data_IF_428576792671
#
_entry.id   IF_428576792671
#
_cell.length_a   1.000
_cell.length_b   1.000
_cell.length_c   1.000
_cell.angle_alpha   90.00
_cell.angle_beta   90.00
_cell.angle_gamma   90.00
#
_symmetry.space_group_name_H-M   'P 1'
#
loop_
_entity.id
_entity.type
_entity.pdbx_description
1 polymer ?
#
# COMPACT_ATOMS: atom_id res chain seq x y z
N UNK A 1 -11.64 -7.05 5.39
CA UNK A 1 -12.34 -6.86 6.81
C UNK A 1 -12.50 -5.50 7.83
N UNK A 2 -10.61 -4.80 7.68
CA UNK A 2 -10.55 -3.99 8.35
C UNK A 2 -11.10 -2.73 8.44
N UNK A 3 -11.35 -2.50 7.19
CA UNK A 3 -12.10 -0.71 6.57
C UNK A 3 -13.46 -0.95 7.39
N UNK A 4 -14.15 -1.91 6.75
CA UNK A 4 -15.81 -2.04 7.36
C UNK A 4 -16.16 -1.98 9.03
N UNK A 5 -14.81 -2.84 10.33
CA UNK A 5 -14.48 -2.26 11.08
C UNK A 5 -14.55 -1.44 11.50
N UNK A 6 -13.97 -1.11 11.25
CA UNK A 6 -13.28 0.93 11.43
C UNK A 6 -14.73 1.65 11.11
N UNK A 7 -15.25 1.40 10.37
CA UNK A 7 -16.33 2.31 10.12
C UNK A 7 -17.56 2.05 10.59
N UNK A 8 -17.99 1.13 11.06
CA UNK A 8 -18.74 0.48 12.13
C UNK A 8 -18.73 1.05 13.40
N UNK A 9 -17.19 1.16 13.99
CA UNK A 9 -16.29 0.99 15.31
C UNK A 9 -16.18 2.55 15.19
N UNK A 10 -15.49 3.13 14.55
CA UNK A 10 -15.91 4.96 14.65
C UNK A 10 -17.54 5.08 14.91
N UNK A 11 -18.48 4.96 14.48
CA UNK A 11 -20.01 5.53 14.27
C UNK A 11 -20.23 4.84 15.93
N UNK A 12 -20.44 3.74 16.42
CA UNK A 12 -20.37 3.16 17.75
C UNK A 12 -19.51 3.83 18.66
N UNK A 13 -18.65 4.85 18.48
CA UNK A 13 -17.74 6.02 19.44
C UNK A 13 -16.57 5.63 19.86
N UNK A 14 -16.24 4.15 19.41
CA UNK A 14 -14.30 3.92 19.69
C UNK A 14 -14.00 4.27 19.04
N UNK A 15 -12.69 4.71 19.88
CA UNK A 15 -11.34 5.29 19.49
C UNK A 15 -10.54 4.19 18.30
N UNK A 16 -11.16 4.32 17.03
CA UNK A 16 -10.54 3.56 16.35
C UNK A 16 -9.87 4.64 15.08
N UNK A 17 -8.48 4.18 14.50
CA UNK A 17 -7.69 4.37 13.59
C UNK A 17 -7.29 3.49 13.00
N UNK A 18 -6.44 3.79 11.73
CA UNK A 18 -6.37 2.27 10.76
C UNK A 18 -4.93 2.70 10.53
N UNK A 19 -4.06 1.99 9.83
CA UNK A 19 -3.00 1.70 9.47
C UNK A 19 -2.63 0.58 8.27
N UNK A 20 -1.55 0.94 7.47
CA UNK A 20 -0.64 -0.39 6.77
C UNK A 20 0.67 -0.96 7.05
N UNK A 21 0.72 -1.89 7.35
CA UNK A 21 2.09 -3.02 7.13
C UNK A 21 2.15 -3.26 5.47
N UNK A 22 3.29 -4.01 5.55
CA UNK A 22 3.64 -4.33 3.73
C UNK A 22 2.31 -5.42 3.17
N UNK A 23 1.22 -5.01 2.31
CA UNK A 23 0.25 -5.51 1.68
C UNK A 23 -0.91 -5.44 2.59
N UNK A 24 -0.57 -5.07 3.69
CA UNK A 24 -1.30 -5.72 4.64
C UNK A 24 -1.97 -4.29 5.33
N UNK A 25 -3.91 -4.45 5.75
CA UNK A 25 -3.98 -3.09 6.33
C UNK A 25 -4.65 -3.37 8.58
N UNK A 26 -4.29 -2.87 8.78
CA UNK A 26 -4.51 -2.84 10.58
C UNK A 26 -5.39 -2.15 11.21
N UNK A 27 -6.33 -2.24 11.72
CA UNK A 27 -7.34 -1.37 12.78
C UNK A 27 -6.25 -1.12 13.77
N UNK A 28 -5.86 -0.01 14.22
CA UNK A 28 -5.76 0.82 15.85
C UNK A 28 -6.62 1.09 16.51
N UNK A 29 -6.45 0.31 17.73
CA UNK A 29 -7.75 0.64 18.79
C UNK A 29 -6.84 1.45 20.32
N UNK A 30 -7.00 2.92 20.12
CA UNK A 30 -6.53 3.49 21.45
C UNK A 30 -6.59 5.06 21.49
N UNK A 31 -5.85 5.60 21.89
CA UNK A 31 -6.06 7.03 22.32
C UNK A 31 -5.60 7.68 21.61
N UNK A 32 -5.91 8.88 21.31
CA UNK A 32 -4.43 9.72 20.13
C UNK A 32 -4.55 10.71 21.18
N UNK A 33 -4.66 11.46 22.52
CA UNK A 33 -4.16 12.34 23.38
C UNK A 33 -2.99 12.05 24.17
N UNK A 34 -3.14 10.41 24.33
CA UNK A 34 -1.92 9.30 24.73
C UNK A 34 -1.28 8.78 24.19
N UNK A 35 -1.32 8.74 22.97
CA UNK A 35 -0.61 8.39 21.82
C UNK A 35 -0.40 7.02 21.70
N UNK A 36 -1.14 6.34 22.39
CA UNK A 36 -1.09 4.72 22.79
C UNK A 36 -2.30 4.04 22.16
N UNK A 37 -1.25 3.33 21.05
CA UNK A 37 -2.39 2.65 20.14
C UNK A 37 -1.70 0.92 20.00
N UNK A 38 -2.97 0.07 19.91
CA UNK A 38 -2.53 -1.59 19.92
C UNK A 38 -3.39 -1.56 18.58
N UNK A 39 -3.03 -3.04 18.00
CA UNK A 39 -3.26 -3.10 16.68
C UNK A 39 -4.68 -4.10 16.89
N UNK A 40 -5.40 -4.32 16.19
CA UNK A 40 -6.19 -5.06 15.81
C UNK A 40 -6.21 -5.83 14.86
N UNK A 41 -6.09 -7.09 14.38
CA UNK A 41 -6.68 -7.73 13.65
C UNK A 41 -7.69 -7.81 13.36
N UNK A 42 -8.55 -7.48 12.09
CA UNK A 42 -9.95 -8.14 11.94
C UNK A 42 -10.58 -9.55 11.56
N UNK A 43 -9.39 -9.99 10.87
CA UNK A 43 -9.28 -11.18 10.55
C UNK A 43 -9.34 -12.23 11.25
N UNK A 44 -8.77 -12.11 12.67
CA UNK A 44 -8.74 -12.84 13.50
C UNK A 44 -9.33 -13.37 15.49
N UNK A 45 -9.47 -11.38 15.16
CA UNK A 45 -10.16 -10.62 16.40
C UNK A 45 -9.04 -10.46 17.31
N UNK A 46 -7.83 -10.63 17.08
CA UNK A 46 -6.41 -10.60 17.98
C UNK A 46 -6.07 -9.09 18.04
N UNK A 47 -5.68 -8.90 19.34
CA UNK A 47 -4.80 -7.82 19.78
C UNK A 47 -3.15 -7.90 19.31
N UNK A 48 -2.61 -7.18 18.87
CA UNK A 48 -0.88 -7.43 18.66
C UNK A 48 0.16 -5.79 18.74
N UNK A 49 1.17 -5.96 19.51
CA UNK A 49 2.13 -5.08 19.10
C UNK A 49 2.40 -4.60 18.42
N UNK A 50 2.98 -3.75 17.83
CA UNK A 50 3.76 -3.32 16.38
C UNK A 50 4.92 -4.19 15.94
N UNK A 51 5.63 -4.92 17.30
CA UNK A 51 7.42 -5.49 17.24
C UNK A 51 6.37 -6.80 16.50
N UNK A 52 5.41 -7.39 16.62
CA UNK A 52 4.91 -8.75 16.15
C UNK A 52 4.71 -8.40 14.71
N UNK A 53 4.08 -7.42 14.18
CA UNK A 53 4.25 -7.54 12.56
C UNK A 53 5.36 -7.26 11.87
N UNK A 54 6.07 -6.46 12.43
CA UNK A 54 7.53 -6.07 12.24
C UNK A 54 8.23 -7.33 12.24
N UNK A 55 8.27 -8.05 12.57
CA UNK A 55 8.64 -9.69 12.95
C UNK A 55 8.76 -10.50 11.33
N UNK A 56 6.90 -10.84 11.69
CA UNK A 56 5.86 -11.61 11.07
C UNK A 56 6.06 -10.64 9.20
N UNK A 57 6.14 -9.92 9.13
CA UNK A 57 6.05 -9.16 7.79
C UNK A 57 7.66 -8.84 7.16
N UNK A 58 9.03 -8.88 8.10
CA UNK A 58 9.96 -8.48 7.84
C UNK A 58 9.81 -7.19 7.45
N UNK A 59 9.70 -6.04 7.92
CA UNK A 59 9.41 -4.43 8.12
C UNK A 59 10.83 -3.91 7.99
N UNK A 60 11.10 -3.23 7.16
CA UNK A 60 12.93 -2.81 7.40
C UNK A 60 12.41 -2.04 7.93
N UNK A 61 13.89 -1.51 9.30
CA UNK A 61 14.34 -0.63 10.67
C UNK A 61 13.55 0.73 9.73
N UNK A 62 14.50 0.96 8.53
CA UNK A 62 14.25 2.26 7.69
C UNK A 62 12.68 2.88 7.23
N UNK A 63 11.42 1.59 7.37
CA UNK A 63 10.18 1.98 7.06
C UNK A 63 9.53 2.72 8.26
N UNK A 64 10.27 1.38 9.24
CA UNK A 64 9.40 1.90 10.76
C UNK A 64 10.35 3.50 11.15
N UNK A 65 11.61 3.85 10.52
CA UNK A 65 12.23 5.26 11.17
C UNK A 65 11.59 6.40 10.15
N UNK A 66 11.08 6.32 8.97
CA UNK A 66 10.19 6.85 7.98
C UNK A 66 9.01 7.13 8.25
N UNK A 67 7.98 6.40 9.32
CA UNK A 67 6.74 6.28 9.82
C UNK A 67 5.45 5.80 8.50
N UNK A 68 6.36 4.85 7.87
CA UNK A 68 6.10 4.26 6.40
C UNK A 68 4.87 3.19 6.40
N UNK A 69 4.58 2.26 7.80
CA UNK A 69 3.78 1.48 8.37
C UNK A 69 3.73 1.41 9.55
N UNK A 70 2.62 1.32 10.01
CA UNK A 70 2.44 0.73 11.62
C UNK A 70 1.95 2.71 12.15
N UNK A 71 2.10 3.68 11.96
CA UNK A 71 1.81 4.77 12.01
C UNK A 71 0.30 4.76 12.21
N UNK A 72 -0.23 5.66 13.30
CA UNK A 72 -1.50 5.81 13.40
C UNK A 72 -2.24 6.50 12.13
N UNK A 73 -2.87 6.70 11.18
CA UNK A 73 -3.46 7.33 9.96
C UNK A 73 -4.47 8.49 10.60
N UNK A 74 -4.30 9.85 10.24
CA UNK A 74 -5.28 10.99 10.41
C UNK A 74 -6.35 10.46 10.15
N UNK A 75 -7.73 11.21 9.89
CA UNK A 75 -8.95 10.97 9.52
C UNK A 75 -8.76 11.13 7.90
N UNK A 76 -7.71 12.01 7.15
CA UNK A 76 -7.61 13.03 6.18
C UNK A 76 -6.63 11.67 5.35
N UNK A 77 -5.66 10.86 6.25
CA UNK A 77 -5.03 10.08 5.50
C UNK A 77 -5.73 8.77 5.47
N UNK A 78 -6.89 8.26 6.62
CA UNK A 78 -7.97 7.18 6.40
C UNK A 78 -8.38 7.08 5.45
N UNK A 79 -9.16 8.67 4.44
CA UNK A 79 -9.94 8.81 3.16
C UNK A 79 -8.95 8.05 1.96
N UNK A 80 -7.79 8.87 2.51
CA UNK A 80 -6.87 8.96 1.32
C UNK A 80 -6.42 7.01 0.99
N UNK A 81 -6.33 6.49 1.96
CA UNK A 81 -5.95 5.00 2.44
C UNK A 81 -7.67 4.01 1.48
N UNK A 82 -8.87 4.89 1.91
CA UNK A 82 -9.97 4.35 0.90
C UNK A 82 -10.14 4.31 -0.52
N UNK A 83 -9.61 5.49 -1.25
CA UNK A 83 -9.32 5.65 -2.08
C UNK A 83 -7.95 4.36 -3.05
N UNK A 84 -6.91 4.29 -2.00
CA UNK A 84 -6.02 3.71 -2.41
C UNK A 84 -6.06 2.41 -2.36
N UNK A 85 -6.86 1.95 -1.64
CA UNK A 85 -7.45 0.11 -1.17
C UNK A 85 -8.15 -0.16 -2.22
N UNK A 86 -9.59 0.90 -3.02
CA UNK A 86 -10.40 0.67 -3.83
C UNK A 86 -10.03 0.70 -5.33
N UNK A 87 -10.02 2.18 -5.62
CA UNK A 87 -9.99 2.85 -6.78
C UNK A 87 -8.54 2.50 -7.31
N UNK A 88 -7.22 2.17 -6.58
CA UNK A 88 -5.70 1.49 -7.55
C UNK A 88 -6.39 0.29 -8.23
N UNK A 89 -6.63 -0.39 -7.19
CA UNK A 89 -6.89 -1.91 -7.67
C UNK A 89 -7.85 -2.18 -9.16
N UNK A 90 -8.91 -1.41 -9.09
CA UNK A 90 -9.99 -1.07 -10.11
C UNK A 90 -9.52 -0.69 -10.85
N UNK A 91 -8.52 0.36 -11.07
CA UNK A 91 -7.97 1.27 -12.56
C UNK A 91 -6.81 0.24 -13.00
N UNK A 92 -5.92 -0.34 -12.09
CA UNK A 92 -4.76 -1.41 -12.59
C UNK A 92 -5.81 -2.62 -13.52
N UNK A 93 -6.96 -3.55 -12.58
CA UNK A 93 -7.36 -4.50 -13.30
C UNK A 93 -8.14 -4.35 -14.89
N UNK A 94 -8.08 -2.98 -14.90
CA UNK A 94 -8.56 -2.23 -16.45
C UNK A 94 -7.48 -1.38 -17.13
N UNK A 95 -5.87 -2.00 -16.81
CA UNK A 95 -5.30 -0.68 -17.43
C UNK A 95 -5.31 0.22 -17.69
N UNK A 96 -6.37 1.04 -17.15
CA UNK A 96 -6.77 2.65 -16.94
C UNK A 96 -5.43 3.58 -16.49
N UNK A 97 -4.72 3.57 -17.27
CA UNK A 97 -2.75 4.46 -16.34
C UNK A 97 -3.33 5.87 -16.10
N UNK A 98 -4.05 6.46 -17.14
CA UNK A 98 -4.43 8.05 -16.65
C UNK A 98 -5.46 7.95 -15.54
N UNK A 99 -5.99 7.33 -14.88
CA UNK A 99 -6.77 7.46 -13.72
C UNK A 99 -5.94 6.96 -13.20
N UNK A 100 -5.33 6.11 -12.80
CA UNK A 100 -4.24 5.55 -11.66
C UNK A 100 -3.40 6.79 -11.74
N UNK A 101 -2.99 7.37 -12.51
CA UNK A 101 -2.19 8.61 -12.40
C UNK A 101 -2.78 9.77 -11.77
N UNK A 102 -4.34 9.91 -12.00
CA UNK A 102 -5.46 10.96 -11.36
C UNK A 102 -5.52 10.71 -10.09
N UNK A 103 -5.88 9.43 -9.32
CA UNK A 103 -6.10 9.16 -8.29
C UNK A 103 -4.60 9.00 -7.50
N UNK A 104 -3.61 9.01 -7.82
CA UNK A 104 -2.06 9.13 -6.97
C UNK A 104 -1.90 10.17 -6.68
N UNK A 105 -2.73 10.93 -7.68
CA UNK A 105 -2.26 12.74 -7.21
C UNK A 105 -2.74 12.95 -6.19
N UNK A 106 -4.39 12.86 -5.95
CA UNK A 106 -5.25 12.59 -4.66
C UNK A 106 -4.89 12.33 -3.21
N UNK A 107 -4.31 10.94 -3.86
CA UNK A 107 -4.07 10.36 -2.72
C UNK A 107 -2.41 10.95 -1.73
N UNK A 108 -1.25 11.15 -3.01
CA UNK A 108 -0.22 11.41 -2.65
C UNK A 108 -0.51 12.95 -2.05
N UNK A 109 -1.28 13.51 -2.00
CA UNK A 109 -1.54 14.75 -1.95
C UNK A 109 -1.97 15.05 -0.71
N UNK A 110 -2.89 13.43 0.12
CA UNK A 110 -3.21 13.45 1.60
C UNK A 110 -2.55 12.42 2.28
N UNK A 111 -1.69 11.60 1.74
CA UNK A 111 -0.86 10.71 2.71
C UNK A 111 0.32 11.03 1.62
N UNK A 112 1.17 12.00 1.75
CA UNK A 112 3.06 11.56 0.78
C UNK A 112 3.36 10.82 1.28
N UNK A 113 3.17 9.53 1.76
CA UNK A 113 4.22 8.28 2.47
C UNK A 113 3.28 6.95 2.22
N UNK A 114 2.34 7.47 1.00
CA UNK A 114 1.76 6.13 0.80
C UNK A 114 2.30 5.39 -0.24
N UNK A 115 3.15 4.38 0.00
CA UNK A 115 3.88 3.52 -0.80
C UNK A 115 3.05 2.88 -2.07
N UNK A 116 1.54 2.30 -1.82
CA UNK A 116 1.09 1.91 -2.50
C UNK A 116 0.52 2.87 -3.85
N UNK A 117 0.18 4.13 -3.28
CA UNK A 117 0.10 5.20 -4.58
C UNK A 117 1.47 5.39 -5.31
N UNK A 118 2.47 5.25 -4.77
CA UNK A 118 3.82 5.79 -5.44
C UNK A 118 4.54 4.46 -5.90
N UNK A 119 3.89 3.50 -5.91
CA UNK A 119 4.11 1.84 -6.86
C UNK A 119 2.81 1.93 -7.93
N UNK A 120 1.98 2.26 -7.34
CA UNK A 120 0.90 2.39 -8.61
C UNK A 120 1.13 3.70 -9.45
N UNK A 121 1.59 4.36 -9.17
CA UNK A 121 2.12 5.30 -10.19
C UNK A 121 3.27 5.16 -10.89
N UNK A 122 4.28 4.41 -10.34
CA UNK A 122 5.13 3.95 -11.30
C UNK A 122 4.83 2.94 -12.22
N UNK A 123 3.61 1.63 -12.22
CA UNK A 123 3.10 0.58 -12.78
C UNK A 123 2.02 1.27 -13.56
N UNK A 124 1.37 2.77 -13.45
CA UNK A 124 0.82 3.65 -14.37
C UNK A 124 1.69 4.04 -15.88
N UNK A 125 2.90 4.75 -15.15
CA UNK A 125 3.81 4.97 -16.70
C UNK A 125 4.51 3.74 -17.18
N UNK A 126 4.64 2.54 -16.55
CA UNK A 126 4.97 1.65 -17.26
C UNK A 126 3.67 0.73 -18.06
N UNK A 127 2.41 1.16 -18.01
CA UNK A 127 1.27 1.17 -18.90
C UNK A 127 1.19 2.11 -19.96
N UNK A 128 1.39 2.93 -19.86
CA UNK A 128 1.48 4.12 -20.86
C UNK A 128 2.53 3.76 -21.81
N UNK A 129 3.50 2.89 -21.34
CA UNK A 129 5.11 2.33 -21.94
C UNK A 129 4.41 1.18 -22.73
N UNK A 130 3.34 0.74 -22.26
CA UNK A 130 2.83 -0.57 -22.94
C UNK A 130 2.05 -0.49 -23.87
N UNK A 131 1.25 0.37 -23.95
CA UNK A 131 0.18 1.24 -24.55
C UNK A 131 0.47 1.97 -25.75
N UNK A 132 1.72 2.98 -25.25
CA UNK A 132 1.87 3.71 -26.76
C UNK A 132 3.26 3.66 -27.48
N UNK A 133 3.96 2.33 -26.69
CA UNK A 133 5.21 2.03 -27.87
C UNK A 133 5.40 0.97 -28.01
N UNK A 134 5.39 -0.25 -26.96
CA UNK A 134 5.34 -1.61 -26.76
C UNK A 134 4.12 -2.28 -27.69
N UNK A 135 3.35 -1.87 -28.17
CA UNK A 135 2.67 -2.12 -29.08
C UNK A 135 2.98 -1.99 -30.64
N UNK A 136 3.71 -1.11 -30.79
CA UNK A 136 3.84 -0.44 -31.94
C UNK A 136 5.13 -0.89 -31.97
N UNK A 137 6.64 -0.86 -31.39
CA UNK A 137 7.31 -0.73 -31.18
C UNK A 137 8.23 -1.85 -30.34
N UNK A 138 8.33 -2.95 -30.74
CA UNK A 138 8.58 -3.91 -29.49
C UNK A 138 9.95 -3.68 -29.21
N UNK A 139 10.91 -3.51 -29.68
CA UNK A 139 12.71 -3.16 -29.49
C UNK A 139 12.24 -1.37 -29.13
N UNK A 140 13.00 -0.89 -28.18
CA UNK A 140 13.60 0.37 -27.82
C UNK A 140 14.15 1.29 -28.94
N UNK A 141 14.75 0.39 -30.26
CA UNK A 141 15.45 0.95 -31.38
C UNK A 141 14.33 1.62 -31.65
N UNK A 142 13.42 0.82 -32.15
CA UNK A 142 12.45 1.16 -33.53
C UNK A 142 12.10 2.23 -33.22
N UNK A 143 12.13 2.91 -31.79
CA UNK A 143 10.67 4.23 -31.38
C UNK A 143 11.47 5.27 -32.11
N UNK A 144 10.63 6.12 -33.00
CA UNK A 144 10.80 6.63 -34.26
C UNK A 144 11.57 7.89 -33.21
N UNK A 145 11.97 9.12 -33.41
CA UNK A 145 13.49 9.83 -32.79
C UNK A 145 12.08 10.63 -31.80
N UNK A 146 11.03 11.46 -32.57
CA UNK A 146 10.13 12.25 -31.87
C UNK A 146 9.23 11.98 -31.02
N UNK A 147 9.50 10.28 -30.70
CA UNK A 147 8.79 9.78 -29.95
C UNK A 147 9.53 9.12 -28.42
N UNK A 148 10.83 9.21 -28.86
CA UNK A 148 11.78 8.52 -28.03
C UNK A 148 12.00 9.61 -26.76
N UNK A 149 11.55 10.76 -26.66
CA UNK A 149 12.05 11.75 -25.59
C UNK A 149 10.55 11.59 -24.56
N UNK A 150 9.69 11.46 -25.26
CA UNK A 150 8.68 10.44 -24.24
C UNK A 150 8.76 9.54 -23.59
N UNK A 151 8.95 8.75 -24.42
CA UNK A 151 9.59 7.25 -23.99
C UNK A 151 10.64 7.08 -22.83
N UNK A 152 11.72 8.05 -22.90
CA UNK A 152 12.55 8.48 -21.37
C UNK A 152 11.87 9.17 -20.99
N UNK A 153 11.18 9.46 -21.18
CA UNK A 153 10.35 10.17 -19.50
C UNK A 153 9.45 9.27 -19.24
N UNK A 154 8.51 8.78 -19.62
CA UNK A 154 8.18 7.86 -19.09
C UNK A 154 8.79 6.66 -18.40
N UNK A 155 9.58 6.04 -19.08
CA UNK A 155 10.57 5.59 -18.44
C UNK A 155 11.49 5.92 -17.12
N UNK A 156 11.92 7.38 -16.90
CA UNK A 156 12.41 7.53 -15.81
C UNK A 156 11.25 7.95 -14.71
N UNK A 157 10.15 8.42 -15.03
CA UNK A 157 8.76 8.61 -13.91
C UNK A 157 8.68 7.34 -13.39
N UNK A 158 8.73 5.88 -14.40
CA UNK A 158 8.00 4.82 -13.64
C UNK A 158 9.41 4.45 -12.92
N UNK A 159 10.59 4.61 -12.71
CA UNK A 159 12.14 4.04 -12.00
C UNK A 159 11.68 4.92 -10.84
N UNK A 160 11.92 6.20 -11.16
CA UNK A 160 11.62 7.26 -9.60
C UNK A 160 10.49 7.09 -8.62
N UNK A 161 9.35 6.92 -9.24
CA UNK A 161 8.66 6.69 -8.16
C UNK A 161 8.01 5.40 -7.60
N UNK A 162 9.12 4.06 -8.04
CA UNK A 162 10.08 3.16 -7.45
C UNK A 162 10.44 3.50 -6.07
N UNK A 163 12.06 4.33 -6.91
CA UNK A 163 13.27 5.04 -5.74
C UNK A 163 12.39 5.29 -4.52
N UNK A 164 11.41 6.31 -4.71
CA UNK A 164 11.04 7.18 -3.56
C UNK A 164 9.90 6.23 -2.96
N UNK A 165 9.20 5.21 -3.14
CA UNK A 165 8.55 4.19 -2.24
C UNK A 165 10.21 3.26 -1.13
N UNK A 166 11.03 2.62 -2.33
CA UNK A 166 12.04 2.03 -1.76
C UNK A 166 12.90 3.38 -0.63
N UNK A 167 13.05 4.43 -0.70
CA UNK A 167 13.10 5.41 0.16
C UNK A 167 12.78 5.72 1.36
N UNK A 168 11.69 5.44 1.17
CA UNK A 168 10.63 5.25 2.29
C UNK A 168 10.42 3.91 2.96
N UNK A 169 11.62 2.61 2.61
CA UNK A 169 11.98 1.48 3.06
C UNK A 169 10.54 0.59 2.87
N UNK A 170 9.71 0.85 1.81
CA UNK A 170 9.16 -0.02 1.13
C UNK A 170 9.77 -1.00 0.32
N UNK A 171 9.60 -2.42 0.31
CA UNK A 171 10.41 -3.42 -0.59
C UNK A 171 9.49 -3.92 -1.29
N UNK A 172 9.72 -4.92 -2.70
CA UNK A 172 9.05 -5.09 -3.48
C UNK A 172 8.72 -6.85 -2.47
N UNK A 173 7.48 -7.89 -2.58
CA UNK A 173 7.19 -8.71 -1.77
C UNK A 173 7.96 -10.01 -2.96
N UNK A 174 8.65 -10.84 -2.88
CA UNK A 174 9.15 -12.06 -3.30
C UNK A 174 7.90 -13.31 -3.21
N UNK A 175 8.12 -14.22 -3.30
CA UNK A 175 8.03 -15.09 -3.27
C UNK A 175 7.44 -16.07 -1.11
N UNK A 176 8.97 -15.94 -1.40
CA UNK A 176 9.00 -16.30 -0.13
C UNK A 176 8.57 -15.54 1.29
N UNK A 177 8.52 -14.14 1.32
CA UNK A 177 7.58 -13.13 2.02
C UNK A 177 6.28 -13.36 1.66
N UNK A 178 5.52 -13.79 1.08
CA UNK A 178 4.15 -14.02 1.13
C UNK A 178 3.69 -15.18 1.51
N UNK A 179 4.91 -16.36 0.99
CA UNK A 179 4.63 -17.31 1.88
C UNK A 179 4.43 -17.37 3.43
N UNK A 180 5.62 -16.29 3.48
CA UNK A 180 5.66 -16.56 5.52
C UNK A 180 4.45 -15.52 5.64
N UNK A 181 3.64 -14.59 5.16
CA UNK A 181 3.05 -13.87 5.23
C UNK A 181 1.73 -14.71 5.54
N UNK A 182 1.21 -15.52 4.52
CA UNK A 182 0.04 -16.74 4.26
C UNK A 182 -0.20 -17.41 5.60
N UNK A 183 1.06 -17.89 6.00
CA UNK A 183 1.77 -19.15 7.09
C UNK A 183 1.13 -18.45 8.42
N UNK A 184 1.80 -17.30 8.53
CA UNK A 184 1.77 -16.12 10.08
C UNK A 184 0.41 -16.04 10.16
N UNK A 185 -0.60 -15.68 9.34
CA UNK A 185 -2.09 -15.29 9.30
C UNK A 185 -3.09 -16.57 9.43
N UNK A 186 -2.25 -18.06 8.81
CA UNK A 186 -3.48 -19.06 8.72
C UNK A 186 -3.19 -19.67 9.89
N UNK A 187 -1.73 -19.50 10.92
CA UNK A 187 -1.63 -19.71 12.00
C UNK A 187 -2.06 -19.47 13.32
N UNK A 188 -1.87 -18.09 12.82
CA UNK A 188 -2.99 -17.10 13.66
C UNK A 188 -4.63 -17.77 13.77
N UNK A 189 -5.27 -17.89 12.78
CA UNK A 189 -6.71 -18.60 12.48
C UNK A 189 -7.13 -19.73 13.25
N UNK A 190 -6.22 -20.98 12.89
CA UNK A 190 -6.07 -22.00 13.37
C UNK A 190 -6.66 -22.14 15.14
N UNK A 191 -5.25 -21.32 16.22
CA UNK A 191 -5.39 -20.77 17.00
C UNK A 191 -6.46 -20.33 17.89
N UNK A 192 -7.02 -19.43 17.18
CA UNK A 192 -8.28 -18.97 17.60
C UNK A 192 -9.54 -20.24 17.29
N UNK A 193 -9.92 -20.34 16.48
CA UNK A 193 -10.88 -21.80 16.80
C UNK A 193 -10.80 -22.65 17.36
N UNK A 194 -9.22 -23.39 18.15
CA UNK A 194 -8.93 -24.35 18.94
C UNK A 194 -9.05 -23.92 20.12
N UNK A 195 -8.95 -22.87 20.48
CA UNK A 195 -9.30 -22.39 22.09
C UNK A 195 -11.20 -22.09 22.03
N UNK A 196 -11.39 -23.25 22.36
CA UNK A 196 -13.12 -23.22 22.66
C UNK A 196 -13.34 -24.38 23.89
#
# INVERSE_FOLDING_TARGET
MPIAFLIIGQRLGLPLTITTAPYHLIVKHGDEEQGQWTNFEATSGLFHPDGGYEQAMNIPSEATRNDTFLRPFTQRETVSLFASASLLPYYREQKQAERILAATDLILKANPKDVNAMTARGDAYYLLIEERFKAKYPQAEQIPMELRAEYLDYSRQNHAWYERAEALGWRQWGPAEKQRYLQHFNNMKVQSQGGS
#
